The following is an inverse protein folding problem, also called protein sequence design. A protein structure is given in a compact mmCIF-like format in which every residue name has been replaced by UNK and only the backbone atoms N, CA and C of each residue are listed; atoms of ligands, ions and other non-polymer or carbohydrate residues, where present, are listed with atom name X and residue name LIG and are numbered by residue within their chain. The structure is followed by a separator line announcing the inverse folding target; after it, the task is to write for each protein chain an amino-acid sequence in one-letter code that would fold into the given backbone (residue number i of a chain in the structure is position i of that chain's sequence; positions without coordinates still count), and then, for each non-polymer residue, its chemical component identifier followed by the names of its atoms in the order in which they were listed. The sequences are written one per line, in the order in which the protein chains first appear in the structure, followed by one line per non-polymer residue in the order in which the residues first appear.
data_IF_526084872935
#
_entry.id   IF_526084872935
#
_cell.length_a   1.000
_cell.length_b   1.000
_cell.length_c   1.000
_cell.angle_alpha   90.00
_cell.angle_beta   90.00
_cell.angle_gamma   90.00
#
_symmetry.space_group_name_H-M   'P 1'
#
loop_
_entity.id
_entity.type
_entity.pdbx_description
1 polymer ?
#
# COMPACT_ATOMS: atom_id res chain seq x y z
N UNK A 1 36.68 -22.12 42.93
CA UNK A 1 36.50 -20.81 42.36
C UNK A 1 36.32 -20.72 40.99
N UNK A 2 37.97 -20.22 40.17
CA UNK A 2 37.96 -20.21 38.88
C UNK A 2 37.22 -20.84 37.99
N UNK A 3 37.34 -22.37 37.77
CA UNK A 3 36.53 -23.39 37.11
C UNK A 3 35.38 -23.23 36.80
N UNK A 4 34.65 -22.99 37.97
CA UNK A 4 33.39 -22.76 38.19
C UNK A 4 32.66 -21.59 37.63
N UNK A 5 33.20 -20.65 37.45
CA UNK A 5 33.45 -19.07 36.99
C UNK A 5 33.38 -19.30 34.99
N UNK A 6 34.30 -20.12 34.69
CA UNK A 6 34.06 -20.06 33.70
C UNK A 6 33.38 -21.00 32.70
N UNK A 7 32.56 -21.88 33.68
CA UNK A 7 31.44 -23.21 33.37
C UNK A 7 30.18 -22.53 33.22
N UNK A 8 30.25 -20.66 34.04
CA UNK A 8 28.92 -20.26 33.93
C UNK A 8 28.61 -19.17 32.75
N UNK A 9 30.07 -18.67 32.68
CA UNK A 9 30.17 -17.59 31.23
C UNK A 9 29.83 -18.36 30.02
N UNK A 10 30.13 -19.23 30.02
CA UNK A 10 30.29 -20.67 28.68
C UNK A 10 28.60 -20.56 28.49
N UNK A 11 28.05 -21.09 29.37
CA UNK A 11 26.88 -21.48 29.68
C UNK A 11 25.75 -20.13 29.47
N UNK A 12 26.25 -19.13 29.86
CA UNK A 12 25.51 -17.59 29.92
C UNK A 12 26.00 -16.87 28.10
N UNK A 13 26.79 -17.39 27.95
CA UNK A 13 26.97 -17.02 26.42
C UNK A 13 26.64 -18.07 25.24
N UNK A 14 26.59 -19.22 25.92
CA UNK A 14 25.69 -20.12 24.98
C UNK A 14 24.32 -19.71 24.71
N UNK A 15 23.57 -19.77 25.90
CA UNK A 15 22.58 -19.24 26.02
C UNK A 15 21.61 -17.89 25.29
N UNK A 16 22.78 -17.11 25.10
CA UNK A 16 22.85 -15.98 24.55
C UNK A 16 22.14 -16.36 22.65
N UNK A 17 23.00 -17.05 22.44
CA UNK A 17 22.65 -17.33 20.99
C UNK A 17 21.72 -18.13 20.98
N UNK A 18 21.20 -18.50 21.96
CA UNK A 18 19.68 -19.50 21.57
C UNK A 18 18.68 -18.00 21.21
N UNK A 19 18.59 -17.49 21.82
CA UNK A 19 17.83 -16.45 21.64
C UNK A 19 17.35 -15.45 20.58
N UNK A 20 16.72 -16.00 19.17
CA UNK A 20 16.82 -15.00 18.60
C UNK A 20 15.51 -14.13 18.15
N UNK A 21 15.98 -13.00 18.23
CA UNK A 21 14.89 -11.86 18.41
C UNK A 21 14.31 -12.49 17.00
N UNK A 22 12.76 -12.07 17.33
CA UNK A 22 11.87 -12.33 15.99
C UNK A 22 11.95 -11.01 15.20
N UNK A 23 12.46 -11.05 14.20
CA UNK A 23 12.79 -9.86 13.39
C UNK A 23 11.27 -9.63 12.48
N UNK A 24 10.54 -8.77 13.00
CA UNK A 24 9.42 -8.96 11.75
C UNK A 24 10.13 -7.77 10.58
N UNK A 25 10.41 -8.29 9.56
CA UNK A 25 10.84 -7.77 8.22
C UNK A 25 9.72 -8.23 7.50
N UNK A 26 8.61 -7.44 7.69
CA UNK A 26 7.96 -7.20 6.19
C UNK A 26 8.42 -6.82 5.46
N UNK A 27 8.14 -7.39 3.51
CA UNK A 27 8.72 -7.12 2.63
C UNK A 27 7.73 -5.14 2.72
N UNK A 28 9.02 -4.43 2.17
CA UNK A 28 8.80 -3.15 2.38
C UNK A 28 8.80 -2.83 0.84
N UNK A 29 7.29 -2.82 0.28
CA UNK A 29 6.99 -2.21 -1.44
C UNK A 29 6.75 -0.78 -0.82
N UNK A 30 7.51 -0.10 -1.96
CA UNK A 30 7.58 1.04 -2.20
C UNK A 30 6.14 1.86 -2.43
N UNK A 31 5.64 2.93 -2.46
CA UNK A 31 4.81 3.72 -3.40
C UNK A 31 5.19 5.02 -3.65
N UNK A 32 4.97 5.74 -4.97
CA UNK A 32 4.76 6.78 -5.40
C UNK A 32 3.31 7.45 -4.93
N UNK A 33 3.17 8.15 -4.27
CA UNK A 33 1.52 8.74 -4.10
C UNK A 33 1.23 10.47 -4.82
N UNK A 34 0.52 10.15 -5.83
CA UNK A 34 0.27 11.82 -6.32
C UNK A 34 -0.55 12.00 -6.03
N UNK A 35 -1.70 13.23 -5.89
CA UNK A 35 -2.57 13.83 -5.89
C UNK A 35 -2.33 15.01 -6.35
N UNK A 36 -3.92 14.86 -7.04
CA UNK A 36 -3.98 16.57 -7.85
C UNK A 36 -5.19 16.51 -7.35
N UNK A 37 -5.39 17.81 -7.32
CA UNK A 37 -6.77 18.85 -6.69
C UNK A 37 -7.32 19.43 -8.22
N UNK A 38 -8.73 18.89 -7.83
CA UNK A 38 -9.59 19.79 -9.40
C UNK A 38 -10.52 20.31 -8.31
N UNK A 39 -10.97 21.32 -8.88
CA UNK A 39 -11.79 22.94 -8.80
C UNK A 39 -12.90 22.62 -9.68
N UNK A 40 -14.41 23.25 -9.27
CA UNK A 40 -15.39 23.41 -10.34
C UNK A 40 -14.62 24.73 -11.23
N UNK A 41 -16.20 24.97 -11.95
CA UNK A 41 -16.14 26.75 -12.64
C UNK A 41 -16.08 27.80 -11.93
N UNK A 42 -16.47 27.37 -10.21
CA UNK A 42 -15.90 28.51 -9.51
C UNK A 42 -14.86 28.77 -8.46
N UNK A 43 -14.01 27.94 -9.21
CA UNK A 43 -12.45 27.83 -8.50
C UNK A 43 -12.68 27.03 -7.30
N UNK A 44 -13.67 26.45 -6.38
CA UNK A 44 -13.83 25.81 -5.02
C UNK A 44 -13.35 24.70 -5.77
N UNK A 45 -12.60 23.76 -5.00
CA UNK A 45 -11.69 22.36 -4.70
C UNK A 45 -13.48 21.34 -4.99
N UNK A 46 -13.84 20.85 -5.67
CA UNK A 46 -14.59 19.66 -6.25
C UNK A 46 -14.15 18.10 -6.05
N UNK A 47 -12.94 17.68 -6.23
CA UNK A 47 -12.81 16.42 -5.83
C UNK A 47 -10.98 16.21 -5.52
N UNK A 48 -10.41 15.26 -5.35
CA UNK A 48 -8.97 14.60 -5.27
C UNK A 48 -8.62 13.73 -6.23
N UNK A 49 -8.07 13.82 -6.73
CA UNK A 49 -7.52 12.63 -7.72
C UNK A 49 -6.20 12.07 -7.65
N UNK A 50 -6.26 11.09 -6.73
CA UNK A 50 -4.85 10.42 -6.12
C UNK A 50 -4.12 9.08 -6.65
N UNK A 51 -3.26 8.97 -7.59
CA UNK A 51 -2.52 8.21 -8.33
C UNK A 51 -1.78 7.17 -7.46
N UNK A 52 -1.74 5.66 -7.11
CA UNK A 52 -0.63 5.19 -6.25
C UNK A 52 -0.02 4.61 -7.70
N UNK A 53 1.50 4.44 -7.27
CA UNK A 53 2.17 4.10 -8.47
C UNK A 53 3.04 2.90 -7.52
N UNK A 54 3.40 1.46 -7.76
CA UNK A 54 3.98 0.46 -7.03
C UNK A 54 5.53 0.11 -7.35
N UNK A 55 6.26 -0.24 -6.29
CA UNK A 55 7.59 0.02 -6.93
C UNK A 55 7.52 -1.22 -7.93
N UNK A 56 8.81 -1.23 -9.23
CA UNK A 56 8.82 -2.17 -10.49
C UNK A 56 9.08 -3.82 -9.52
N UNK A 57 9.86 -3.95 -8.87
CA UNK A 57 10.35 -4.91 -8.31
C UNK A 57 8.63 -5.99 -8.16
N UNK A 58 8.28 -5.09 -7.38
CA UNK A 58 6.41 -5.64 -7.21
C UNK A 58 5.45 -5.51 -7.75
N UNK A 59 5.46 -4.99 -9.19
CA UNK A 59 4.91 -4.68 -10.36
C UNK A 59 5.26 -6.20 -11.04
N UNK A 60 6.37 -6.63 -10.67
CA UNK A 60 6.96 -7.48 -11.92
C UNK A 60 6.52 -8.86 -11.29
N UNK A 61 6.20 -8.85 -10.27
CA UNK A 61 6.36 -10.29 -9.45
C UNK A 61 4.33 -10.91 -9.60
N UNK A 62 3.60 -9.53 -9.15
CA UNK A 62 2.58 -9.65 -9.27
C UNK A 62 1.94 -9.78 -10.83
N UNK A 63 2.50 -8.93 -11.48
CA UNK A 63 1.88 -9.38 -13.08
C UNK A 63 2.34 -10.97 -13.69
N UNK A 64 3.38 -11.30 -13.04
CA UNK A 64 3.84 -12.84 -13.59
C UNK A 64 2.59 -13.62 -12.64
N UNK A 65 2.51 -13.65 -11.88
CA UNK A 65 1.37 -14.49 -10.96
C UNK A 65 -0.13 -13.92 -11.20
N UNK A 66 -0.11 -12.94 -11.70
CA UNK A 66 -1.88 -12.36 -12.14
C UNK A 66 -1.65 -13.23 -13.89
N UNK A 67 -0.66 -13.51 -14.76
CA UNK A 67 -0.63 -14.01 -15.80
C UNK A 67 -0.62 -15.67 -15.71
N UNK A 68 -0.53 -16.49 -14.56
CA UNK A 68 -0.25 -17.64 -14.27
C UNK A 68 -1.75 -17.99 -13.46
N UNK A 69 -2.47 -17.47 -13.06
CA UNK A 69 -3.90 -17.26 -13.01
C UNK A 69 -5.14 -17.67 -13.93
N UNK A 70 -5.89 -19.08 -13.57
CA UNK A 70 -6.54 -19.27 -14.34
C UNK A 70 -8.11 -18.87 -14.53
N UNK A 71 -8.38 -18.50 -14.90
CA UNK A 71 -10.10 -18.41 -15.38
C UNK A 71 -10.31 -16.85 -14.95
N UNK A 72 -9.54 -16.08 -15.12
CA UNK A 72 -9.52 -14.23 -14.99
C UNK A 72 -8.91 -13.76 -16.15
N UNK A 73 -8.70 -12.90 -16.96
CA UNK A 73 -8.10 -12.15 -17.88
C UNK A 73 -7.05 -11.34 -16.66
N UNK A 74 -5.63 -11.10 -17.59
CA UNK A 74 -5.21 -9.86 -16.53
C UNK A 74 -5.71 -8.81 -16.12
N UNK A 75 -6.50 -7.97 -17.11
CA UNK A 75 -7.15 -6.72 -16.68
C UNK A 75 -8.00 -6.94 -15.29
N UNK A 76 -9.31 -8.00 -15.71
CA UNK A 76 -9.80 -8.32 -14.24
C UNK A 76 -9.12 -8.80 -13.52
N UNK A 77 -7.53 -9.39 -13.36
CA UNK A 77 -7.30 -9.73 -12.13
C UNK A 77 -6.65 -8.76 -11.45
N UNK A 78 -6.09 -7.76 -12.24
CA UNK A 78 -5.60 -6.08 -11.80
C UNK A 78 -6.58 -5.28 -11.16
N UNK A 79 -7.84 -5.32 -11.95
CA UNK A 79 -8.97 -4.31 -11.03
C UNK A 79 -9.43 -5.46 -10.01
N UNK A 80 -9.22 -6.37 -10.09
CA UNK A 80 -9.98 -6.98 -8.70
C UNK A 80 -8.67 -7.05 -7.48
N UNK A 81 -7.40 -7.53 -7.76
CA UNK A 81 -6.46 -6.84 -6.92
C UNK A 81 -6.56 -5.37 -5.90
N UNK A 82 -6.78 -4.33 -7.33
CA UNK A 82 -6.98 -3.31 -6.67
C UNK A 82 -8.07 -2.94 -5.79
N UNK A 83 -8.90 -3.68 -6.13
CA UNK A 83 -10.48 -3.43 -4.97
C UNK A 83 -10.13 -4.23 -3.32
N UNK A 84 -8.98 -5.32 -4.00
CA UNK A 84 -8.26 -6.02 -2.54
C UNK A 84 -7.76 -4.74 -1.50
N UNK A 85 -6.39 -4.53 -2.14
CA UNK A 85 -5.85 -3.62 -1.67
C UNK A 85 -6.46 -2.50 -1.18
N UNK A 86 -7.42 -1.71 -1.88
CA UNK A 86 -7.99 -0.65 -1.09
C UNK A 86 -8.96 -1.18 0.06
N UNK A 87 -9.71 -2.30 -0.39
CA UNK A 87 -10.86 -2.44 0.96
C UNK A 87 -9.91 -2.94 2.34
N UNK A 88 -8.52 -3.69 1.74
CA UNK A 88 -8.03 -4.18 2.82
C UNK A 88 -7.34 -2.65 3.96
N UNK A 89 -6.98 -1.90 3.23
CA UNK A 89 -6.18 -0.64 3.51
C UNK A 89 -7.58 0.71 3.94
N UNK A 90 -8.53 0.52 3.50
CA UNK A 90 -9.83 1.26 4.27
C UNK A 90 -10.18 0.83 5.77
N UNK A 91 -9.97 -0.56 6.28
CA UNK A 91 -9.89 -0.99 7.60
C UNK A 91 -9.25 -0.74 8.23
N UNK A 92 -8.13 0.18 7.93
CA UNK A 92 -6.98 0.57 8.80
C UNK A 92 -6.82 1.81 8.93
N UNK A 93 -7.76 2.71 8.47
CA UNK A 93 -7.58 4.31 8.65
C UNK A 93 -6.72 4.86 7.61
N UNK A 94 -6.14 3.98 6.78
CA UNK A 94 -5.20 4.18 6.11
C UNK A 94 -5.67 5.31 4.81
N UNK A 95 -6.69 5.92 4.98
CA UNK A 95 -7.17 6.30 3.52
C UNK A 95 -7.12 8.08 3.67
N UNK A 96 -6.62 8.55 2.34
CA UNK A 96 -7.12 10.07 2.46
C UNK A 96 -8.32 10.74 3.59
N UNK A 97 -7.72 11.42 4.33
CA UNK A 97 -8.32 12.82 5.24
C UNK A 97 -8.16 13.99 4.57
N UNK A 98 -9.46 14.99 4.51
CA UNK A 98 -9.67 16.26 4.45
C UNK A 98 -10.28 16.89 5.14
N UNK A 99 -9.40 17.58 5.80
CA UNK A 99 -9.78 19.15 6.40
C UNK A 99 -10.38 20.17 6.08
N UNK A 100 -10.94 21.39 6.17
CA UNK A 100 -11.34 22.60 6.16
C UNK A 100 -11.50 23.24 8.06
N UNK A 101 -10.30 24.20 7.82
CA UNK A 101 -10.72 24.88 8.93
C UNK A 101 -10.92 23.75 10.15
N UNK A 102 -9.74 22.49 10.41
CA UNK A 102 -9.86 21.78 11.01
C UNK A 102 -11.36 20.77 11.76
N UNK A 103 -12.00 21.06 10.84
CA UNK A 103 -13.21 20.26 10.05
C UNK A 103 -13.29 18.94 9.25
N UNK A 104 -13.09 18.00 9.70
CA UNK A 104 -13.08 16.69 8.82
C UNK A 104 -14.16 16.96 7.54
N UNK A 105 -14.10 16.30 6.23
CA UNK A 105 -14.87 16.74 5.57
C UNK A 105 -15.75 15.60 4.98
N UNK A 106 -16.36 15.15 4.99
CA UNK A 106 -16.99 13.97 4.20
C UNK A 106 -16.84 13.69 2.24
N UNK A 107 -16.37 12.68 2.50
CA UNK A 107 -15.41 12.23 0.93
C UNK A 107 -16.46 11.24 0.44
N UNK A 108 -16.97 11.09 -0.63
CA UNK A 108 -17.56 10.34 -1.54
C UNK A 108 -16.90 9.15 -1.71
N UNK A 109 -17.48 8.03 -1.84
CA UNK A 109 -17.27 6.79 -2.44
C UNK A 109 -16.31 7.06 -3.38
N UNK A 110 -15.19 6.68 -3.55
CA UNK A 110 -13.82 6.45 -4.60
C UNK A 110 -14.43 5.48 -5.72
N UNK A 111 -14.15 6.33 -6.95
CA UNK A 111 -14.16 5.59 -8.48
C UNK A 111 -13.32 5.03 -8.46
N UNK A 112 -13.16 3.95 -8.80
CA UNK A 112 -11.85 3.53 -9.47
C UNK A 112 -11.88 3.32 -10.54
N UNK A 113 -10.84 4.01 -11.39
CA UNK A 113 -10.46 4.31 -12.90
C UNK A 113 -9.66 3.16 -13.04
N UNK A 114 -9.71 2.42 -14.61
CA UNK A 114 -9.46 0.96 -14.96
C UNK A 114 -7.96 0.91 -14.63
N UNK A 115 -6.96 -0.19 -14.26
CA UNK A 115 -5.89 -0.17 -13.93
C UNK A 115 -4.92 0.06 -14.76
N UNK A 116 -5.44 -0.35 -16.15
CA UNK A 116 -4.39 -0.53 -17.66
C UNK A 116 -4.36 1.28 -18.14
N UNK A 117 -5.31 1.88 -17.83
CA UNK A 117 -5.45 3.59 -17.96
C UNK A 117 -3.93 4.30 -17.68
N UNK A 118 -3.61 3.63 -16.74
CA UNK A 118 -2.28 3.85 -16.17
C UNK A 118 -0.98 3.55 -16.02
N UNK A 119 -1.00 2.05 -17.07
CA UNK A 119 0.22 1.57 -17.57
C UNK A 119 1.51 2.21 -18.41
N UNK A 120 1.44 3.44 -18.47
CA UNK A 120 3.01 4.61 -19.03
C UNK A 120 3.95 3.87 -18.74
N UNK A 121 4.50 2.72 -19.14
CA UNK A 121 5.89 2.42 -18.57
C UNK A 121 5.83 1.22 -17.79
N UNK A 122 7.05 0.83 -16.94
CA UNK A 122 7.54 -1.00 -16.31
C UNK A 122 6.53 -0.67 -15.00
N UNK A 123 5.57 0.00 -15.05
CA UNK A 123 5.31 0.37 -13.15
C UNK A 123 4.26 0.60 -13.11
N UNK A 124 3.37 -0.54 -12.42
CA UNK A 124 1.79 -0.74 -11.70
C UNK A 124 0.99 0.68 -11.08
N UNK A 125 0.52 1.44 -11.71
CA UNK A 125 -0.71 2.26 -11.30
C UNK A 125 -1.84 1.41 -10.59
N UNK A 126 -1.40 1.55 -9.54
CA UNK A 126 -2.29 0.33 -8.56
C UNK A 126 -4.16 1.18 -8.21
N UNK A 127 -4.02 2.42 -7.79
CA UNK A 127 -5.21 3.39 -7.78
C UNK A 127 -4.84 4.41 -8.40
N UNK A 128 -6.37 4.81 -8.74
CA UNK A 128 -6.52 6.15 -9.44
C UNK A 128 -7.99 6.27 -8.20
N UNK A 129 -8.00 7.27 -7.89
CA UNK A 129 -8.90 7.29 -6.55
C UNK A 129 -9.50 8.81 -7.03
N UNK A 130 -10.76 8.79 -7.67
CA UNK A 130 -11.40 9.96 -7.36
C UNK A 130 -12.79 10.28 -6.30
N UNK A 131 -12.27 11.03 -5.30
CA UNK A 131 -12.69 11.34 -4.25
C UNK A 131 -13.36 13.08 -4.61
N UNK A 132 -15.01 12.70 -4.58
CA UNK A 132 -15.73 14.27 -4.99
C UNK A 132 -15.93 14.58 -3.44
N UNK A 133 -15.70 15.73 -3.10
CA UNK A 133 -16.23 16.39 -1.63
C UNK A 133 -17.98 16.38 -1.87
N UNK A 134 -18.09 16.11 -1.38
CA UNK A 134 -19.56 16.05 -0.05
C UNK A 134 -20.03 17.71 0.04
N UNK A 135 -20.47 18.50 -0.70
CA UNK A 135 -20.74 19.49 0.37
C UNK A 135 -22.05 18.90 1.37
#
# INVERSE_FOLDING_TARGET
MRETSISVAFVLAMSSFLISPNTHAHPHGWIDLSVRVITDDQGLVSSLHQTWRMDPFYSLVVFEELQQAEGASLEEGLDQLGKEIRDNLATQHYLTEVRINNAPQALGRSSNIPLWSAMGGSSLCLFCLWKRLSR
#
